data_IF_314357240321
#
_entry.id   IF_314357240321
#
_cell.length_a   1.000
_cell.length_b   1.000
_cell.length_c   1.000
_cell.angle_alpha   90.00
_cell.angle_beta   90.00
_cell.angle_gamma   90.00
#
_symmetry.space_group_name_H-M   'P 1'
#
loop_
_entity.id
_entity.type
_entity.pdbx_description
1 polymer ?
#
# COMPACT_ATOMS: atom_id res chain seq x y z
N UNK A 1 -6.05 19.49 -3.55
CA UNK A 1 -5.41 18.73 -3.03
C UNK A 1 -6.20 18.75 -1.55
N UNK A 2 -5.70 17.28 -0.51
CA UNK A 2 -6.05 17.71 1.13
C UNK A 2 -4.51 16.97 1.26
N UNK A 3 -4.31 17.97 2.20
CA UNK A 3 -3.14 17.34 2.77
C UNK A 3 -3.39 16.75 4.05
N UNK A 4 -2.54 15.77 4.29
CA UNK A 4 -2.45 14.85 5.57
C UNK A 4 -1.35 14.54 6.49
N UNK A 5 -1.00 15.81 6.53
CA UNK A 5 0.59 15.98 7.77
C UNK A 5 0.52 16.30 8.82
N UNK A 6 0.72 16.14 9.73
CA UNK A 6 1.11 16.91 10.91
C UNK A 6 0.63 15.78 12.21
N UNK A 7 0.80 14.21 11.89
CA UNK A 7 0.56 13.23 13.08
C UNK A 7 1.76 13.66 13.93
N UNK A 8 0.91 13.09 15.46
CA UNK A 8 1.64 13.36 16.69
C UNK A 8 1.28 12.46 16.99
N UNK A 9 2.16 11.47 17.99
CA UNK A 9 1.41 10.78 19.10
C UNK A 9 2.36 10.99 20.18
N UNK A 10 2.10 10.97 21.65
CA UNK A 10 2.46 11.27 22.45
C UNK A 10 3.28 9.83 22.92
N UNK A 11 4.46 9.72 23.63
CA UNK A 11 5.79 8.60 24.05
C UNK A 11 4.85 7.56 24.70
N UNK A 12 3.61 7.88 25.54
CA UNK A 12 2.85 7.00 26.18
C UNK A 12 2.15 5.87 25.27
N UNK A 13 1.75 6.80 24.02
CA UNK A 13 0.82 5.46 23.19
C UNK A 13 1.76 5.09 21.85
N UNK A 14 2.75 5.49 22.10
CA UNK A 14 3.16 4.67 20.70
C UNK A 14 3.72 3.16 20.91
N UNK A 15 3.98 2.80 19.72
CA UNK A 15 4.15 0.82 19.41
C UNK A 15 2.47 0.41 19.84
N UNK A 16 1.86 0.94 20.33
CA UNK A 16 -0.05 0.61 20.46
C UNK A 16 -0.39 0.65 18.61
N UNK A 17 0.27 0.84 18.05
CA UNK A 17 -0.69 1.14 16.91
C UNK A 17 -1.50 2.13 16.60
N UNK A 18 -1.69 3.38 17.31
CA UNK A 18 -2.82 4.32 17.25
C UNK A 18 -1.92 5.44 16.31
N UNK A 19 -0.69 5.40 15.44
CA UNK A 19 -0.65 6.35 14.53
C UNK A 19 -1.21 5.89 13.11
N UNK A 20 -1.09 4.81 12.94
CA UNK A 20 -1.85 4.04 12.05
C UNK A 20 -3.34 4.11 12.12
N UNK A 21 -4.06 3.65 13.31
CA UNK A 21 -5.32 4.28 13.03
C UNK A 21 -6.23 5.50 12.94
N UNK A 22 -4.91 6.68 13.57
CA UNK A 22 -5.32 7.85 13.11
C UNK A 22 -5.16 7.91 11.56
N UNK A 23 -4.18 7.63 11.12
CA UNK A 23 -3.78 7.55 9.12
C UNK A 23 -4.68 7.03 8.74
N UNK A 24 -5.46 5.95 9.16
CA UNK A 24 -6.81 5.25 7.92
C UNK A 24 -7.69 6.02 8.19
N UNK A 25 -8.18 6.00 9.54
CA UNK A 25 -9.28 7.13 9.75
C UNK A 25 -9.44 8.33 9.07
N UNK A 26 -8.05 9.20 8.77
CA UNK A 26 -7.39 10.33 8.29
C UNK A 26 -8.27 10.23 6.93
N UNK A 27 -7.37 9.09 5.98
CA UNK A 27 -7.66 8.75 4.74
C UNK A 27 -8.60 8.57 4.46
N UNK A 28 -9.41 7.54 5.09
CA UNK A 28 -10.82 7.15 5.01
C UNK A 28 -12.19 8.63 4.66
N UNK A 29 -11.58 9.20 5.65
CA UNK A 29 -12.67 10.86 6.13
C UNK A 29 -12.37 11.46 4.86
N UNK A 30 -11.10 11.38 4.09
CA UNK A 30 -10.66 12.74 3.35
C UNK A 30 -11.07 12.08 2.03
N UNK A 31 -10.94 10.80 1.74
CA UNK A 31 -11.54 9.92 0.56
C UNK A 31 -13.30 10.13 0.03
N UNK A 32 -13.67 10.04 1.45
CA UNK A 32 -14.85 10.50 1.48
C UNK A 32 -15.71 11.57 1.09
N UNK A 33 -15.20 12.60 1.67
CA UNK A 33 -15.26 14.36 1.15
C UNK A 33 -14.84 14.30 -0.03
N UNK A 34 -13.84 14.09 -0.40
CA UNK A 34 -12.93 14.82 -1.59
C UNK A 34 -12.42 13.38 -2.72
N UNK A 35 -13.38 12.56 -2.87
CA UNK A 35 -13.27 11.34 -3.67
C UNK A 35 -12.30 11.33 -4.65
N UNK A 36 -12.45 12.80 -5.13
CA UNK A 36 -11.63 13.02 -6.52
C UNK A 36 -10.40 13.49 -6.36
N UNK A 37 -9.87 14.40 -5.43
CA UNK A 37 -9.00 15.12 -4.76
C UNK A 37 -7.56 14.14 -4.70
N UNK A 38 -6.37 14.27 -4.79
CA UNK A 38 -5.13 14.08 -4.33
C UNK A 38 -5.06 13.97 -2.97
N UNK A 39 -4.28 13.35 -2.54
CA UNK A 39 -4.12 13.31 -1.00
C UNK A 39 -2.59 13.17 -0.92
N UNK A 40 -1.98 14.23 -0.05
CA UNK A 40 -0.09 13.75 0.17
C UNK A 40 -0.15 14.79 1.41
N UNK A 41 1.14 14.27 1.82
CA UNK A 41 1.68 14.37 2.94
C UNK A 41 3.00 14.27 3.23
N UNK A 42 4.05 15.08 3.70
CA UNK A 42 5.05 15.31 3.93
C UNK A 42 5.81 14.75 5.30
N UNK A 43 7.08 13.62 5.15
CA UNK A 43 7.48 13.19 6.56
C UNK A 43 8.80 12.76 6.32
N UNK A 44 9.66 13.45 7.40
CA UNK A 44 10.94 12.59 7.40
C UNK A 44 10.94 11.21 8.42
N UNK A 45 9.31 10.75 8.86
CA UNK A 45 9.53 9.52 9.55
C UNK A 45 9.32 8.10 8.37
N UNK A 46 10.35 7.32 8.91
CA UNK A 46 10.21 5.92 7.82
C UNK A 46 8.98 5.04 8.79
N UNK A 47 8.57 5.55 9.73
CA UNK A 47 7.04 4.45 9.97
C UNK A 47 5.76 5.25 9.62
N UNK A 48 5.83 6.61 9.53
CA UNK A 48 4.69 7.21 8.93
C UNK A 48 5.05 6.73 7.30
N UNK A 49 6.18 6.93 6.52
CA UNK A 49 6.42 6.66 5.33
C UNK A 49 5.59 5.23 4.76
N UNK A 50 6.22 3.89 6.05
CA UNK A 50 5.07 2.76 5.74
C UNK A 50 3.90 2.87 5.99
N UNK A 51 3.08 3.87 6.87
CA UNK A 51 1.96 3.57 7.12
C UNK A 51 1.21 3.95 5.64
N UNK A 52 1.60 4.91 5.16
CA UNK A 52 1.11 6.02 4.01
C UNK A 52 1.36 4.60 3.07
N UNK A 53 2.71 4.13 2.27
CA UNK A 53 2.19 2.96 1.40
C UNK A 53 1.65 2.06 1.78
N UNK A 54 1.57 1.73 2.76
CA UNK A 54 0.22 0.76 3.00
C UNK A 54 -1.25 0.86 2.81
N UNK A 55 -1.56 2.58 2.60
CA UNK A 55 -2.48 3.09 2.27
C UNK A 55 -2.74 3.33 0.53
N UNK A 56 -1.25 3.37 0.26
CA UNK A 56 -1.46 3.41 -1.41
C UNK A 56 -0.72 4.67 -1.97
N UNK A 57 -0.21 5.67 -1.19
CA UNK A 57 0.31 6.62 -0.73
C UNK A 57 2.52 6.49 -1.55
N UNK A 58 2.39 7.03 -2.76
CA UNK A 58 3.72 6.71 -3.49
C UNK A 58 4.74 7.81 -3.03
N UNK A 59 5.88 7.88 -3.28
CA UNK A 59 6.98 8.72 -2.89
C UNK A 59 6.79 9.51 -4.08
N UNK A 60 7.25 10.96 -4.17
CA UNK A 60 7.30 11.72 -5.44
C UNK A 60 7.87 12.68 -4.71
N UNK A 61 8.54 13.47 -5.99
CA UNK A 61 9.08 15.25 -6.00
C UNK A 61 8.33 16.06 -5.37
N UNK A 62 8.38 17.19 -4.88
CA UNK A 62 7.75 18.53 -3.76
C UNK A 62 7.07 18.62 -5.36
N UNK A 63 7.48 18.88 -6.64
CA UNK A 63 7.00 19.46 -7.88
C UNK A 63 5.72 19.09 -8.17
N UNK A 64 5.63 17.47 -7.81
CA UNK A 64 4.36 16.97 -8.25
C UNK A 64 3.07 16.91 -6.80
N UNK A 65 3.68 17.64 -5.66
CA UNK A 65 2.54 18.17 -4.36
C UNK A 65 1.66 19.48 -4.74
N UNK A 66 1.72 20.54 -3.80
CA UNK A 66 0.53 21.79 -4.10
C UNK A 66 1.60 23.16 -4.34
N UNK A 67 1.13 23.71 -5.07
CA UNK A 67 1.61 24.73 -5.46
C UNK A 67 1.18 26.02 -4.54
N UNK A 68 0.16 25.69 -3.65
CA UNK A 68 -0.45 26.54 -2.81
C UNK A 68 0.82 27.12 -1.86
N UNK A 69 0.76 28.27 -2.03
CA UNK A 69 1.64 29.01 -1.09
C UNK A 69 1.38 29.01 0.60
N UNK A 70 0.28 28.66 0.83
CA UNK A 70 -0.01 28.86 2.29
C UNK A 70 0.20 27.83 3.04
N UNK A 71 0.49 26.69 2.29
CA UNK A 71 0.33 25.20 2.39
C UNK A 71 2.01 25.22 2.72
N UNK A 72 2.84 25.76 2.01
CA UNK A 72 4.52 26.10 2.42
C UNK A 72 4.87 27.03 3.10
N UNK A 73 3.66 28.05 3.37
CA UNK A 73 4.13 28.91 4.43
C UNK A 73 4.17 28.24 5.90
N UNK A 74 3.43 27.25 5.94
CA UNK A 74 3.13 26.21 7.38
C UNK A 74 4.77 25.67 7.27
N UNK A 75 5.66 25.43 6.11
CA UNK A 75 6.89 25.23 6.60
C UNK A 75 7.84 26.04 7.56
N UNK A 76 7.77 27.42 7.48
CA UNK A 76 8.41 28.59 8.15
C UNK A 76 8.95 28.43 9.78
N UNK A 77 8.31 27.48 9.92
CA UNK A 77 8.26 27.10 11.57
C UNK A 77 9.38 25.85 11.87
N UNK A 78 9.45 25.56 10.62
CA UNK A 78 10.39 23.96 10.39
C UNK A 78 11.86 24.37 10.70
N UNK A 79 12.56 23.29 11.52
CA UNK A 79 13.99 23.58 11.72
C UNK A 79 14.92 22.92 10.21
N UNK A 80 14.28 22.51 9.42
CA UNK A 80 14.83 22.27 8.15
C UNK A 80 14.33 23.33 6.89
N UNK A 81 13.45 24.68 7.30
CA UNK A 81 13.07 25.45 6.36
C UNK A 81 13.78 25.98 5.48
N UNK A 82 15.20 26.01 6.22
CA UNK A 82 16.36 26.65 5.04
C UNK A 82 16.88 25.95 4.55
N UNK A 83 16.80 24.73 4.06
CA UNK A 83 16.96 23.30 3.22
C UNK A 83 15.98 23.69 2.00
N UNK A 84 14.74 24.00 2.38
CA UNK A 84 13.59 24.20 1.60
C UNK A 84 13.38 25.51 0.82
N UNK A 85 14.37 26.62 1.63
CA UNK A 85 14.17 28.37 0.65
C UNK A 85 15.63 27.96 -0.24
N UNK A 86 16.86 26.87 0.01
CA UNK A 86 18.26 27.03 -0.99
C UNK A 86 17.61 26.35 -2.03
N UNK A 87 16.54 25.28 -1.51
CA UNK A 87 16.26 24.21 -3.27
C UNK A 87 15.21 25.18 -3.75
N UNK A 88 14.69 26.21 -3.29
CA UNK A 88 14.09 27.23 -4.49
C UNK A 88 12.32 25.93 -4.33
N UNK A 89 12.16 25.62 -3.02
CA UNK A 89 10.88 24.72 -2.64
C UNK A 89 10.74 23.24 -3.22
N UNK A 90 12.16 22.92 -4.13
CA UNK A 90 11.87 22.02 -4.51
C UNK A 90 12.43 20.23 -3.58
N UNK A 91 13.46 20.73 -2.28
CA UNK A 91 13.78 19.57 -2.33
C UNK A 91 13.53 20.18 -0.65
N UNK A 92 13.57 19.30 0.12
CA UNK A 92 14.16 19.21 1.94
C UNK A 92 14.19 17.70 2.66
N UNK A 93 14.58 17.99 3.67
CA UNK A 93 14.83 16.17 4.59
C UNK A 93 13.58 15.11 4.31
N UNK A 94 12.23 16.08 4.13
CA UNK A 94 11.30 15.88 4.27
C UNK A 94 11.05 14.48 2.55
N UNK A 95 10.62 13.86 2.81
CA UNK A 95 9.85 12.51 1.80
C UNK A 95 8.35 13.04 1.58
N UNK A 96 8.07 13.22 0.22
CA UNK A 96 6.51 13.63 -0.52
C UNK A 96 6.06 12.79 -0.47
N UNK A 97 4.92 12.61 -0.35
CA UNK A 97 4.05 11.22 -0.49
C UNK A 97 2.84 11.16 -1.14
N UNK A 98 2.44 11.27 -2.15
CA UNK A 98 1.43 11.17 -2.67
C UNK A 98 0.25 10.10 -3.01
N UNK A 99 -1.47 10.56 -2.75
CA UNK A 99 -2.04 9.17 -3.04
C UNK A 99 -2.66 9.91 -4.71
N UNK A 100 -3.34 9.56 -5.62
CA UNK A 100 -3.90 9.82 -6.42
C UNK A 100 -4.66 8.81 -6.90
N UNK A 101 -5.88 9.33 -6.84
CA UNK A 101 -7.04 8.21 -6.87
C UNK A 101 -7.07 8.03 -8.80
N UNK A 102 -6.96 8.55 -9.51
CA UNK A 102 -6.97 8.08 -10.83
C UNK A 102 -6.41 6.95 -11.42
N UNK A 103 -4.45 6.86 -10.90
CA UNK A 103 -3.32 6.43 -10.66
C UNK A 103 -3.69 4.91 -10.43
N UNK A 104 -4.33 5.09 -8.79
CA UNK A 104 -4.67 4.04 -7.89
C UNK A 104 -6.04 3.61 -9.17
N UNK A 105 -6.94 3.59 -9.74
CA UNK A 105 -7.97 3.09 -10.79
C UNK A 105 -6.96 2.78 -11.45
N UNK A 106 -6.32 3.59 -12.31
CA UNK A 106 -5.81 2.49 -13.44
C UNK A 106 -4.66 1.70 -13.48
N UNK A 107 -4.10 1.78 -12.06
CA UNK A 107 -3.31 0.64 -12.00
C UNK A 107 -4.52 -0.95 -11.56
N UNK A 108 -5.47 -0.86 -10.65
CA UNK A 108 -6.37 -1.69 -10.38
C UNK A 108 -7.00 -1.95 -12.08
N UNK A 109 -7.59 -1.32 -12.44
CA UNK A 109 -8.04 -1.33 -13.93
C UNK A 109 -6.61 -2.57 -14.88
N UNK A 110 -6.19 -2.15 -14.89
CA UNK A 110 -4.90 -3.02 -15.29
C UNK A 110 -4.33 -4.20 -14.80
N UNK A 111 -4.49 -3.75 -13.56
CA UNK A 111 -4.27 -5.30 -12.40
C UNK A 111 -5.23 -7.01 -13.16
N UNK A 112 -6.50 -6.01 -12.71
CA UNK A 112 -7.80 -6.21 -13.19
C UNK A 112 -8.02 -7.50 -14.71
N UNK A 113 -7.68 -7.22 -15.96
CA UNK A 113 -7.03 -7.21 -17.15
C UNK A 113 -6.25 -8.29 -16.95
N UNK A 114 -4.95 -8.56 -16.23
CA UNK A 114 -4.31 -9.01 -16.93
C UNK A 114 -4.69 -10.40 -15.48
N UNK A 115 -5.35 -10.34 -14.90
CA UNK A 115 -5.78 -11.51 -14.14
C UNK A 115 -6.58 -12.21 -15.22
N UNK A 116 -7.99 -11.29 -15.43
CA UNK A 116 -8.54 -11.74 -16.37
C UNK A 116 -8.40 -13.01 -17.86
N UNK A 117 -6.65 -12.03 -18.49
CA UNK A 117 -6.38 -12.65 -19.82
C UNK A 117 -5.32 -14.03 -19.09
N UNK A 118 -4.88 -14.53 -17.61
CA UNK A 118 -3.98 -15.35 -17.26
C UNK A 118 -4.79 -16.50 -17.03
N UNK A 119 -6.40 -16.73 -17.44
CA UNK A 119 -7.38 -17.97 -17.28
C UNK A 119 -7.22 -18.32 -18.51
N UNK A 120 -5.96 -18.79 -19.20
CA UNK A 120 -5.83 -19.95 -20.09
C UNK A 120 -6.53 -21.24 -20.07
N UNK A 121 -6.92 -21.61 -21.01
CA UNK A 121 -7.48 -23.02 -20.74
C UNK A 121 -6.79 -24.16 -21.00
N UNK A 122 -5.49 -23.82 -20.56
CA UNK A 122 -4.28 -25.01 -20.52
C UNK A 122 -4.91 -26.10 -19.48
N UNK A 123 -5.62 -26.26 -18.61
CA UNK A 123 -6.28 -26.99 -17.91
C UNK A 123 -7.41 -28.30 -18.99
N UNK A 124 -7.93 -27.85 -19.74
CA UNK A 124 -8.95 -29.02 -20.19
C UNK A 124 -8.88 -29.99 -21.18
N UNK A 125 -7.51 -29.56 -21.80
CA UNK A 125 -6.96 -30.47 -22.36
C UNK A 125 -6.29 -32.01 -21.72
N UNK A 126 -5.86 -31.26 -20.44
CA UNK A 126 -5.20 -32.80 -19.79
C UNK A 126 -5.77 -33.71 -19.26
N UNK A 127 -7.05 -33.65 -19.25
CA UNK A 127 -8.30 -34.43 -18.58
C UNK A 127 -9.01 -35.42 -19.58
N UNK A 128 -8.51 -35.37 -20.70
CA UNK A 128 -8.48 -36.42 -21.81
C UNK A 128 -7.51 -37.61 -22.49
N UNK A 129 -6.31 -37.38 -21.37
CA UNK A 129 -5.19 -37.86 -21.69
C UNK A 129 -4.97 -39.04 -20.97
N UNK A 130 -5.37 -38.93 -19.57
CA UNK A 130 -5.09 -39.98 -18.17
C UNK A 130 -6.24 -40.78 -18.24
N UNK A 131 -7.47 -40.66 -18.87
CA UNK A 131 -8.66 -41.49 -18.87
C UNK A 131 -8.35 -42.84 -19.44
N UNK A 132 -6.89 -42.65 -20.28
CA UNK A 132 -7.19 -44.38 -20.98
C UNK A 132 -6.03 -45.33 -20.65
N UNK A 133 -5.06 -45.19 -19.91
CA UNK A 133 -4.41 -46.20 -19.75
C UNK A 133 -4.18 -46.37 -18.16
N UNK A 134 -4.85 -47.19 -17.19
CA UNK A 134 -5.03 -47.80 -16.31
C UNK A 134 -6.14 -48.22 -15.62
N UNK A 135 -6.01 -49.52 -16.71
CA UNK A 135 -6.59 -50.66 -16.45
C UNK A 135 -5.54 -52.02 -16.49
N UNK A 136 -4.84 -51.87 -16.03
CA UNK A 136 -3.87 -53.28 -15.66
C UNK A 136 -3.39 -53.06 -14.61
N UNK A 137 -3.28 -53.27 -12.96
CA UNK A 137 -2.08 -53.93 -11.98
C UNK A 137 -3.12 -53.48 -11.23
N UNK A 138 -3.85 -54.51 -10.71
CA UNK A 138 -4.21 -54.92 -9.30
C UNK A 138 -3.60 -55.41 -8.31
N UNK A 139 -3.47 -54.16 -7.27
CA UNK A 139 -2.33 -54.86 -6.13
C UNK A 139 -2.87 -53.78 -4.80
N UNK A 140 -3.16 -54.46 -3.98
CA UNK A 140 -4.08 -54.07 -2.72
C UNK A 140 -2.91 -53.08 -1.60
N UNK A 141 -3.49 -52.31 -1.45
CA UNK A 141 -2.21 -51.10 -0.69
C UNK A 141 -2.96 -51.47 0.18
N UNK A 142 -2.68 -51.89 2.06
CA UNK A 142 -2.74 -52.28 3.35
C UNK A 142 -2.69 -50.93 3.82
N UNK A 143 -3.70 -50.47 4.57
CA UNK A 143 -4.23 -49.36 5.38
C UNK A 143 -2.56 -49.66 6.71
N UNK A 144 -2.23 -49.67 7.30
CA UNK A 144 -1.15 -48.85 8.14
C UNK A 144 -1.62 -47.54 8.92
N UNK A 145 -2.08 -47.85 10.15
CA UNK A 145 -1.98 -46.26 10.85
C UNK A 145 -0.72 -45.99 11.13
N UNK A 146 -1.07 -44.76 11.60
CA UNK A 146 -0.24 -43.57 12.38
C UNK A 146 -1.12 -42.99 12.87
N UNK A 147 -0.86 -43.44 14.67
CA UNK A 147 -1.17 -42.31 15.12
C UNK A 147 -0.35 -41.88 15.91
N UNK A 148 -0.35 -41.00 16.82
CA UNK A 148 0.53 -40.30 17.79
C UNK A 148 1.99 -39.38 17.84
N UNK A 149 2.14 -38.22 18.12
CA UNK A 149 1.93 -37.93 19.43
C UNK A 149 1.64 -36.42 19.41
N UNK A 150 1.05 -35.25 20.58
CA UNK A 150 1.26 -34.57 20.74
C UNK A 150 2.14 -34.59 21.99
N UNK A 151 2.36 -33.20 22.62
CA UNK A 151 3.02 -32.51 23.43
C UNK A 151 5.12 -32.21 23.18
N UNK A 152 4.78 -31.04 23.35
CA UNK A 152 5.72 -29.92 24.59
C UNK A 152 5.73 -28.63 23.66
#
# INVERSE_FOLDING_TARGET
FVANSGLIVVPAYRGLGVAKQIKEAAFHLSRRRFPQAKLFGLTTGEQVMRINTSLGYVPVTFAKLTDDEEFWAGCKSCVNYDILQRTNMTKCLCTGMIYDPEVVARQQAAAKKVAKGRSLPLFKHLRHVVGSTLAVCGLPVSRSAMKHTANL
#
